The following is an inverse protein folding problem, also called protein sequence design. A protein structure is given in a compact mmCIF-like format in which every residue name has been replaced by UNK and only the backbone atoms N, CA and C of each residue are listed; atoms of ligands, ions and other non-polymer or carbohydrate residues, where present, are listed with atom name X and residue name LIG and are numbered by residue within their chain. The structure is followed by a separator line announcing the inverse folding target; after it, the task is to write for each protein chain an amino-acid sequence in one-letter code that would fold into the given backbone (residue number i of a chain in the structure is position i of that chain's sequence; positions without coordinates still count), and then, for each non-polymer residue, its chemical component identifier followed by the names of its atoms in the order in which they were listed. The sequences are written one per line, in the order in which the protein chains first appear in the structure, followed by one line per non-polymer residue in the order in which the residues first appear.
data_IF_905458223163
#
_entry.id   IF_905458223163
#
_cell.length_a   1.000
_cell.length_b   1.000
_cell.length_c   1.000
_cell.angle_alpha   90.00
_cell.angle_beta   90.00
_cell.angle_gamma   90.00
#
_symmetry.space_group_name_H-M   'P 1'
#
loop_
_entity.id
_entity.type
_entity.pdbx_description
1 polymer ?
#
# COMPACT_ATOMS: atom_id res chain seq x y z
N UNK A 1 -8.82 -7.44 24.96
CA UNK A 1 -8.12 -7.33 23.59
C UNK A 1 -9.06 -6.88 22.26
N UNK A 2 -8.73 -5.97 21.76
CA UNK A 2 -9.75 -5.92 20.37
C UNK A 2 -9.26 -6.12 19.39
N UNK A 3 -10.01 -7.02 18.56
CA UNK A 3 -9.38 -7.71 17.58
C UNK A 3 -9.43 -6.83 16.21
N UNK A 4 -8.24 -7.16 15.61
CA UNK A 4 -8.47 -6.62 14.46
C UNK A 4 -9.08 -7.15 13.46
N UNK A 5 -10.03 -6.58 12.45
CA UNK A 5 -10.80 -6.94 11.88
C UNK A 5 -10.33 -6.77 9.94
N UNK A 6 -9.90 -7.40 8.99
CA UNK A 6 -9.84 -7.32 7.77
C UNK A 6 -11.05 -6.54 6.88
N UNK A 7 -11.14 -5.64 6.22
CA UNK A 7 -12.61 -5.39 5.67
C UNK A 7 -12.43 -4.71 4.19
N UNK A 8 -13.02 -4.38 3.34
CA UNK A 8 -12.83 -3.77 2.28
C UNK A 8 -13.25 -1.76 2.70
N UNK A 9 -13.85 -1.42 1.92
CA UNK A 9 -14.12 0.47 2.29
C UNK A 9 -15.05 0.49 2.95
N UNK A 10 -14.43 1.13 4.02
CA UNK A 10 -15.63 1.68 4.98
C UNK A 10 -15.53 3.41 5.07
N UNK A 11 -16.65 4.16 5.40
CA UNK A 11 -16.79 5.58 5.17
C UNK A 11 -15.54 6.00 6.29
N UNK A 12 -14.96 7.27 5.78
CA UNK A 12 -13.78 7.87 6.58
C UNK A 12 -12.40 6.71 5.82
N UNK A 13 -12.51 5.59 5.00
CA UNK A 13 -11.31 5.42 5.02
C UNK A 13 -9.85 6.38 3.77
N UNK A 14 -10.73 6.96 3.60
CA UNK A 14 -9.99 7.25 2.59
C UNK A 14 -9.39 8.58 3.28
N UNK A 15 -10.17 9.53 3.97
CA UNK A 15 -9.69 10.47 5.28
C UNK A 15 -8.49 10.07 6.24
N UNK A 16 -8.69 8.91 7.15
CA UNK A 16 -7.87 8.19 7.68
C UNK A 16 -6.69 7.96 7.11
N UNK A 17 -6.51 6.94 5.99
CA UNK A 17 -5.60 6.46 5.17
C UNK A 17 -4.95 7.66 4.82
N UNK A 18 -5.02 8.61 4.34
CA UNK A 18 -4.54 9.88 3.94
C UNK A 18 -3.68 10.41 5.06
N UNK A 19 -4.23 10.47 6.34
CA UNK A 19 -3.70 10.77 7.66
C UNK A 19 -2.76 10.05 8.28
N UNK A 20 -2.95 8.60 8.21
CA UNK A 20 -1.79 8.11 8.50
C UNK A 20 -0.64 7.69 7.60
N UNK A 21 -1.14 8.06 6.43
CA UNK A 21 0.27 8.66 5.39
C UNK A 21 1.07 9.78 5.58
N UNK A 22 0.42 11.08 5.66
CA UNK A 22 0.74 12.18 5.79
C UNK A 22 1.77 12.29 7.02
N UNK A 23 0.69 11.56 8.56
CA UNK A 23 1.43 11.84 10.01
C UNK A 23 2.57 11.19 9.81
N UNK A 24 2.62 9.72 9.42
CA UNK A 24 3.85 8.88 9.73
C UNK A 24 5.34 9.29 8.78
N UNK A 25 5.07 9.88 7.32
CA UNK A 25 5.86 10.32 6.61
C UNK A 25 6.31 11.87 6.65
N UNK A 26 5.38 12.49 6.86
CA UNK A 26 6.00 14.02 7.73
C UNK A 26 6.84 13.75 8.87
N UNK A 27 6.31 12.85 9.70
CA UNK A 27 7.49 12.77 10.99
C UNK A 27 8.65 12.53 10.65
N UNK A 28 9.31 11.37 9.68
CA UNK A 28 10.10 10.36 9.75
C UNK A 28 10.63 11.22 8.42
N UNK A 29 9.93 11.25 7.43
CA UNK A 29 10.53 12.05 6.13
C UNK A 29 10.25 13.32 6.12
N UNK A 30 9.80 13.95 6.43
CA UNK A 30 9.08 15.18 6.17
C UNK A 30 8.89 16.05 4.74
N UNK A 31 7.87 15.07 4.87
CA UNK A 31 7.05 14.64 3.35
C UNK A 31 5.59 16.22 3.85
N UNK A 32 4.77 16.62 3.06
CA UNK A 32 4.47 17.96 3.48
C UNK A 32 3.00 18.00 2.53
N UNK A 33 2.41 18.74 2.52
CA UNK A 33 1.02 19.15 1.30
C UNK A 33 1.04 18.49 -0.15
N UNK A 34 1.93 18.38 -0.43
CA UNK A 34 2.26 17.88 -1.78
C UNK A 34 2.14 16.09 -1.85
N UNK A 35 2.82 15.47 -0.47
CA UNK A 35 2.62 14.10 -0.94
C UNK A 35 1.14 14.49 -0.10
N UNK A 36 0.69 14.73 0.96
CA UNK A 36 -0.60 14.04 1.49
C UNK A 36 -1.98 14.67 0.36
N UNK A 37 -1.68 15.75 -0.97
CA UNK A 37 -2.74 15.59 -1.34
C UNK A 37 -2.74 14.43 -2.70
N UNK A 38 -1.18 14.27 -2.88
CA UNK A 38 -1.47 12.77 -3.38
C UNK A 38 -1.76 12.01 -3.39
N UNK A 39 -1.85 11.39 -2.24
CA UNK A 39 -2.15 10.38 -1.53
C UNK A 39 -4.05 10.64 -1.56
N UNK A 40 -4.36 11.65 -1.56
CA UNK A 40 -6.33 11.67 -1.12
C UNK A 40 -6.51 11.59 -2.64
N UNK A 41 -6.10 12.48 -3.15
CA UNK A 41 -6.20 12.45 -4.83
C UNK A 41 -6.78 11.01 -5.75
N UNK A 42 -5.43 10.40 -5.92
CA UNK A 42 -4.94 8.90 -6.04
C UNK A 42 -6.04 8.08 -5.44
N UNK A 43 -5.79 8.31 -4.20
CA UNK A 43 -6.58 7.13 -3.04
C UNK A 43 -8.24 6.86 -4.09
N UNK A 44 -8.94 8.40 -4.33
CA UNK A 44 -10.41 8.98 -4.15
C UNK A 44 -10.31 7.99 -5.22
N UNK A 45 -9.23 8.79 -6.60
CA UNK A 45 -9.43 8.57 -7.85
C UNK A 45 -9.60 6.92 -8.17
N UNK A 46 -8.84 5.88 -7.17
CA UNK A 46 -8.54 4.82 -7.81
C UNK A 46 -10.05 4.41 -6.67
N UNK A 47 -10.57 4.45 -5.85
CA UNK A 47 -11.57 4.42 -5.01
C UNK A 47 -12.97 4.34 -5.87
N UNK A 48 -13.29 5.66 -6.67
CA UNK A 48 -14.15 5.78 -7.62
C UNK A 48 -14.10 5.08 -9.07
N UNK A 49 -13.29 4.54 -9.25
CA UNK A 49 -12.95 3.91 -10.67
C UNK A 49 -12.90 2.18 -10.20
N UNK A 50 -13.24 2.15 -8.83
CA UNK A 50 -12.75 0.69 -8.49
C UNK A 50 -13.08 -0.48 -9.29
N UNK A 51 -12.73 -1.46 -9.54
CA UNK A 51 -13.19 -2.69 -10.62
C UNK A 51 -12.97 -4.09 -9.25
N UNK A 52 -14.61 -4.23 -8.96
CA UNK A 52 -13.88 -5.83 -7.99
C UNK A 52 -13.00 -6.71 -8.94
N UNK A 53 -13.57 -7.05 -10.28
CA UNK A 53 -12.65 -7.86 -10.72
C UNK A 53 -11.58 -7.96 -11.19
N UNK A 54 -11.22 -6.59 -11.15
CA UNK A 54 -9.27 -6.57 -11.31
C UNK A 54 -8.95 -5.87 -10.06
N UNK A 55 -9.70 -5.18 -9.09
CA UNK A 55 -8.76 -4.33 -8.45
C UNK A 55 -9.12 -4.57 -7.00
N UNK A 56 -7.99 -5.03 -5.71
CA UNK A 56 -8.53 -5.06 -4.68
C UNK A 56 -7.75 -4.17 -3.47
N UNK A 57 -8.71 -3.91 -2.69
CA UNK A 57 -8.95 -2.89 -1.40
C UNK A 57 -9.13 -3.23 0.07
N UNK A 58 -7.91 -3.59 0.93
CA UNK A 58 -8.37 -3.62 2.37
C UNK A 58 -7.60 -2.70 3.32
N UNK A 59 -8.74 -3.59 4.23
CA UNK A 59 -8.20 -2.07 5.42
C UNK A 59 -8.56 -2.63 6.59
N UNK A 60 -7.74 -2.29 7.52
CA UNK A 60 -7.75 -3.22 9.10
C UNK A 60 -8.59 -2.42 10.14
N UNK A 61 -9.51 -2.74 10.62
CA UNK A 61 -10.66 -1.86 11.27
C UNK A 61 -9.85 -2.90 12.83
N UNK A 62 -9.87 -1.68 13.67
CA UNK A 62 -9.64 -2.08 15.13
C UNK A 62 -10.67 -0.70 16.06
N UNK A 63 -11.43 -1.39 16.80
CA UNK A 63 -12.24 -0.33 17.74
C UNK A 63 -12.76 0.40 16.32
N UNK A 64 -13.47 0.20 15.58
CA UNK A 64 -14.28 1.11 14.50
C UNK A 64 -13.28 2.00 13.65
N UNK A 65 -12.29 1.69 14.27
CA UNK A 65 -11.03 3.12 13.35
C UNK A 65 -10.18 1.94 12.20
N UNK A 66 -10.47 2.78 11.23
CA UNK A 66 -8.85 2.39 10.14
C UNK A 66 -7.58 2.53 10.39
N UNK A 67 -7.40 1.41 10.77
CA UNK A 67 -5.87 1.27 11.53
C UNK A 67 -4.55 0.87 10.48
N UNK A 68 -5.00 0.54 9.17
CA UNK A 68 -4.23 0.44 8.27
C UNK A 68 -4.86 -0.35 6.59
N UNK A 69 -4.02 -0.23 5.59
CA UNK A 69 -4.70 -0.69 4.34
C UNK A 69 -3.54 -1.24 3.46
N UNK A 70 -4.47 -1.64 2.28
CA UNK A 70 -3.71 -1.63 1.30
C UNK A 70 -4.42 -2.12 -0.09
N UNK A 71 -3.61 -1.90 -1.29
CA UNK A 71 -5.03 -1.72 -2.67
C UNK A 71 -3.86 -2.53 -3.44
N UNK A 72 -4.78 -2.91 -4.19
CA UNK A 72 -3.78 -3.66 -5.63
C UNK A 72 -4.91 -2.76 -6.78
N UNK A 73 -4.06 -1.66 -7.37
CA UNK A 73 -4.88 -1.29 -8.85
C UNK A 73 -4.15 -2.61 -9.69
N UNK A 74 -5.37 -2.99 -10.60
CA UNK A 74 -4.81 -4.11 -11.47
C UNK A 74 -5.38 -3.23 -12.73
N UNK A 75 -5.73 -2.02 -12.75
CA UNK A 75 -5.74 -1.54 -14.17
C UNK A 75 -4.96 -1.87 -15.42
N UNK A 76 -3.52 -2.22 -15.04
CA UNK A 76 -2.45 -2.77 -15.96
C UNK A 76 -1.81 -3.47 -15.63
N UNK A 77 -3.07 -4.87 -15.18
CA UNK A 77 -2.33 -5.95 -14.65
C UNK A 77 -1.27 -6.92 -15.54
N UNK A 78 -2.16 -6.90 -16.79
CA UNK A 78 -1.13 -7.41 -18.07
C UNK A 78 -0.06 -6.93 -18.45
N UNK A 79 0.17 -5.79 -18.22
CA UNK A 79 1.09 -5.07 -19.33
C UNK A 79 2.24 -4.82 -17.97
N UNK A 80 2.05 -3.44 -17.37
CA UNK A 80 2.96 -3.39 -16.08
C UNK A 80 3.29 -4.44 -14.54
N UNK A 81 1.93 -4.83 -14.72
CA UNK A 81 1.55 -5.99 -13.55
C UNK A 81 0.72 -4.99 -12.40
N UNK A 82 0.17 -5.97 -11.66
CA UNK A 82 -0.29 -5.33 -10.86
C UNK A 82 0.08 -4.45 -9.28
N UNK A 83 -0.48 -3.16 -9.58
CA UNK A 83 0.23 -1.94 -8.71
C UNK A 83 -0.09 -1.99 -7.11
N UNK A 84 0.69 -2.48 -6.57
CA UNK A 84 0.37 -2.30 -5.23
C UNK A 84 0.85 -0.84 -4.33
N UNK A 85 -0.14 -0.64 -3.97
CA UNK A 85 -0.37 0.61 -3.13
C UNK A 85 -1.00 1.23 -1.98
N UNK A 86 -0.95 2.35 -1.59
CA UNK A 86 -1.33 2.59 0.21
C UNK A 86 -1.16 1.36 1.08
N UNK A 87 0.16 0.61 1.25
CA UNK A 87 0.41 -0.12 2.03
C UNK A 87 1.06 0.75 3.65
N UNK A 88 -0.04 0.78 4.69
CA UNK A 88 0.52 0.98 5.86
C UNK A 88 -0.11 0.73 6.77
N UNK A 89 0.10 0.49 8.01
CA UNK A 89 -0.28 -0.14 9.03
C UNK A 89 0.29 0.92 10.38
N UNK A 90 -0.86 1.63 10.92
CA UNK A 90 -0.56 2.45 11.78
C UNK A 90 0.43 1.83 13.44
N UNK A 91 1.01 2.68 14.38
CA UNK A 91 1.50 2.28 15.49
C UNK A 91 0.53 1.24 16.40
N UNK A 92 -0.70 1.79 16.30
CA UNK A 92 -1.55 1.71 17.43
C UNK A 92 -1.79 -0.03 17.48
N UNK A 93 -1.82 -0.43 16.23
CA UNK A 93 -1.70 -2.19 15.86
C UNK A 93 -0.56 -2.82 15.74
N UNK A 94 0.82 -2.20 15.82
CA UNK A 94 2.14 -2.54 15.19
C UNK A 94 2.40 -3.83 16.02
N UNK A 95 2.68 -4.69 15.39
CA UNK A 95 3.62 -6.46 16.08
C UNK A 95 1.92 -7.07 16.39
N UNK A 96 1.07 -6.78 15.65
CA UNK A 96 -0.16 -7.58 15.80
C UNK A 96 -0.53 -8.80 13.92
N UNK A 97 0.56 -8.64 13.32
CA UNK A 97 0.80 -8.84 12.41
C UNK A 97 -0.49 -8.63 11.03
N UNK A 98 -0.76 -7.31 11.35
CA UNK A 98 -1.61 -6.87 10.16
C UNK A 98 -0.99 -6.59 8.79
N UNK A 99 0.29 -6.11 8.98
CA UNK A 99 1.03 -6.36 7.71
C UNK A 99 1.20 -7.21 6.87
N UNK A 100 1.05 -8.46 8.16
CA UNK A 100 1.27 -9.74 7.17
C UNK A 100 -0.23 -10.32 6.35
N UNK A 101 -1.34 -9.87 7.55
CA UNK A 101 -2.33 -10.22 6.87
C UNK A 101 -2.77 -9.10 5.32
N UNK A 102 -2.43 -8.32 5.54
CA UNK A 102 -2.74 -7.67 4.62
C UNK A 102 -2.33 -8.03 3.14
N UNK A 103 -1.06 -8.41 3.19
CA UNK A 103 0.04 -8.84 2.37
C UNK A 103 -0.19 -10.34 1.68
N UNK A 104 -0.98 -11.40 2.56
CA UNK A 104 -1.44 -12.63 2.10
C UNK A 104 -3.25 -12.11 1.14
N UNK A 105 -3.37 -11.53 2.06
CA UNK A 105 -4.48 -10.87 1.19
C UNK A 105 -4.41 -10.28 -0.51
N UNK A 106 -3.57 -9.30 -0.47
CA UNK A 106 -3.28 -9.08 -1.79
C UNK A 106 -2.33 -9.80 -2.64
N UNK A 107 -1.38 -10.96 -1.96
CA UNK A 107 -0.98 -11.89 -2.92
C UNK A 107 -2.06 -12.51 -3.39
N UNK A 108 -2.59 -13.20 -2.62
CA UNK A 108 -3.66 -14.22 -2.91
C UNK A 108 -4.47 -13.53 -3.84
N UNK A 109 -5.03 -12.30 -3.80
CA UNK A 109 -6.12 -11.86 -4.60
C UNK A 109 -5.30 -11.42 -6.09
N UNK A 110 -4.01 -11.57 -6.22
CA UNK A 110 -3.25 -11.58 -7.34
C UNK A 110 -2.89 -12.66 -8.27
N UNK A 111 -2.84 -13.89 -7.18
CA UNK A 111 -2.86 -15.66 -7.49
C UNK A 111 -4.19 -15.95 -8.43
N UNK A 112 -5.49 -15.81 -7.76
CA UNK A 112 -6.64 -16.05 -7.82
C UNK A 112 -7.08 -15.34 -9.24
N UNK A 113 -6.15 -14.25 -9.80
CA UNK A 113 -6.24 -13.48 -10.73
C UNK A 113 -5.50 -13.82 -11.53
N UNK A 114 -4.39 -14.54 -11.46
CA UNK A 114 -3.43 -15.00 -12.22
C UNK A 114 -2.65 -13.88 -12.96
N UNK A 115 -2.24 -12.99 -12.35
CA UNK A 115 -1.94 -11.77 -12.71
C UNK A 115 -0.27 -12.52 -12.98
N UNK A 116 0.68 -11.42 -14.03
CA UNK A 116 1.72 -12.19 -14.08
C UNK A 116 3.18 -11.90 -13.28
N UNK A 117 2.69 -10.57 -12.30
CA UNK A 117 3.36 -9.76 -11.24
C UNK A 117 2.58 -8.42 -10.43
N UNK A 118 3.43 -8.62 -9.64
CA UNK A 118 2.60 -7.55 -8.37
C UNK A 118 4.34 -6.55 -8.59
N UNK A 119 4.17 -5.03 -8.63
CA UNK A 119 5.38 -3.86 -7.99
C UNK A 119 4.39 -3.23 -7.38
N UNK A 120 5.70 -2.75 -7.18
CA UNK A 120 5.48 -1.32 -5.89
C UNK A 120 6.57 -0.57 -6.26
N UNK A 121 6.30 0.73 -5.56
CA UNK A 121 7.40 2.08 -5.61
C UNK A 121 7.47 2.19 -4.02
N UNK A 122 8.52 2.19 -3.78
CA UNK A 122 8.95 2.36 -2.39
C UNK A 122 10.41 3.34 -2.61
N UNK A 123 10.87 3.54 -1.12
CA UNK A 123 12.12 4.66 -0.95
C UNK A 123 13.00 3.81 -0.45
N UNK A 124 14.48 4.22 -0.60
CA UNK A 124 15.00 3.88 0.62
C UNK A 124 15.45 4.34 1.79
N UNK A 125 15.33 3.53 2.88
CA UNK A 125 15.04 3.84 4.05
C UNK A 125 13.82 2.90 5.23
N UNK A 126 13.17 2.23 4.42
CA UNK A 126 11.60 2.37 4.66
C UNK A 126 11.91 0.94 5.02
N UNK A 127 12.93 0.03 5.87
CA UNK A 127 13.66 -0.86 6.24
C UNK A 127 12.42 -2.18 6.94
N UNK A 128 11.39 -1.77 7.76
CA UNK A 128 10.81 -2.58 7.86
C UNK A 128 9.87 -2.69 7.08
N UNK A 129 9.04 -1.85 6.00
CA UNK A 129 8.47 -2.21 4.88
C UNK A 129 9.11 -3.12 3.87
N UNK A 130 10.71 -2.79 3.85
CA UNK A 130 11.08 -3.72 2.60
C UNK A 130 11.45 -4.90 3.37
N UNK A 131 11.58 -5.36 4.42
CA UNK A 131 11.89 -6.40 5.21
C UNK A 131 10.76 -7.23 5.03
N UNK A 132 9.60 -6.80 4.80
CA UNK A 132 8.24 -7.54 4.83
C UNK A 132 7.92 -7.77 3.17
N UNK A 133 8.38 -7.15 2.16
CA UNK A 133 8.35 -7.46 0.97
C UNK A 133 9.36 -8.32 0.64
N UNK A 134 10.48 -8.62 1.07
CA UNK A 134 11.57 -9.50 0.48
C UNK A 134 11.05 -10.59 1.13
N UNK A 135 10.50 -10.79 2.10
CA UNK A 135 9.45 -12.01 2.82
C UNK A 135 8.37 -12.80 2.19
N UNK A 136 7.98 -12.17 1.57
CA UNK A 136 6.83 -12.16 0.32
C UNK A 136 7.52 -12.51 -0.74
N UNK A 137 8.78 -12.39 -1.03
CA UNK A 137 9.40 -12.87 -2.07
C UNK A 137 9.62 -11.37 -3.05
N UNK A 138 9.40 -10.30 -3.02
CA UNK A 138 9.67 -9.31 -4.09
C UNK A 138 11.07 -9.23 -4.13
N UNK A 139 11.35 -8.72 -4.99
CA UNK A 139 12.82 -8.28 -5.28
C UNK A 139 12.45 -6.86 -5.94
N UNK A 140 13.89 -5.83 -5.37
CA UNK A 140 14.33 -5.06 -6.33
C UNK A 140 14.69 -4.95 -7.64
N UNK A 141 14.08 -4.48 -8.52
CA UNK A 141 14.69 -4.19 -9.72
C UNK A 141 14.82 -3.13 -10.58
N UNK A 142 14.97 -1.83 -9.48
CA UNK A 142 14.61 -0.72 -10.45
C UNK A 142 15.08 0.98 -8.95
N UNK A 143 16.28 1.60 -9.09
CA UNK A 143 16.46 2.62 -8.37
C UNK A 143 16.86 3.78 -9.24
N UNK A 144 16.23 4.94 -8.84
CA UNK A 144 16.38 6.23 -9.50
C UNK A 144 16.27 7.60 -8.90
N UNK A 145 16.67 8.23 -8.56
CA UNK A 145 16.74 9.46 -7.91
C UNK A 145 15.58 10.19 -8.30
N UNK A 146 14.16 10.47 -7.62
CA UNK A 146 12.72 11.47 -8.17
C UNK A 146 12.46 12.05 -6.65
N UNK A 147 11.15 12.56 -7.15
CA UNK A 147 10.29 13.74 -6.37
C UNK A 147 9.11 13.01 -6.80
N UNK A 148 8.92 11.78 -6.99
CA UNK A 148 7.19 11.88 -7.26
C UNK A 148 6.59 12.21 -6.19
N UNK A 149 7.26 12.13 -4.70
CA UNK A 149 6.04 12.02 -3.50
C UNK A 149 6.43 13.99 -2.94
N UNK A 150 7.13 14.65 -4.02
CA UNK A 150 7.21 15.43 -3.53
C UNK A 150 8.45 16.36 -3.17
N UNK A 151 9.52 15.09 -2.78
CA UNK A 151 10.72 14.95 -1.87
C UNK A 151 11.54 14.55 -2.75
N UNK A 152 13.00 15.07 -3.16
CA UNK A 152 13.99 14.27 -3.63
C UNK A 152 14.41 12.75 -2.55
N UNK A 153 13.79 11.76 -3.16
CA UNK A 153 14.36 10.78 -2.72
C UNK A 153 15.20 9.27 -3.57
N UNK A 154 15.74 8.75 -3.01
CA UNK A 154 16.16 7.45 -4.04
C UNK A 154 14.45 6.31 -4.09
N UNK A 155 13.89 6.41 -5.12
CA UNK A 155 12.92 5.31 -5.29
C UNK A 155 13.47 4.24 -5.92
N UNK A 156 12.59 3.09 -5.37
CA UNK A 156 13.38 1.83 -5.64
C UNK A 156 11.55 1.28 -5.78
N UNK A 157 12.12 0.49 -7.20
CA UNK A 157 10.93 -0.67 -7.64
C UNK A 157 10.84 -1.95 -7.33
N UNK A 158 9.96 -2.57 -6.47
CA UNK A 158 10.44 -3.80 -6.08
C UNK A 158 8.70 -4.76 -6.88
N UNK A 159 9.58 -5.98 -7.10
CA UNK A 159 8.39 -7.00 -8.20
C UNK A 159 8.20 -7.92 -7.47
N UNK A 160 7.27 -8.77 -7.67
CA UNK A 160 7.01 -10.30 -7.16
C UNK A 160 6.62 -11.35 -8.33
N UNK A 161 7.45 -11.80 -8.86
CA UNK A 161 6.72 -12.54 -10.11
C UNK A 161 5.73 -13.41 -9.74
N UNK A 162 4.80 -13.85 -10.28
CA UNK A 162 3.39 -15.00 -9.77
C UNK A 162 3.80 -16.23 -10.76
N UNK A 163 3.79 -15.54 -12.37
CA UNK A 163 4.26 -17.00 -13.14
C UNK A 163 5.61 -16.92 -13.46
#
# INVERSE_FOLDING_TARGET
MTNIVIAGYVPGAIGRITELHATYYGSHWDFGLFFESKVASELSEFLRRFDPERDGFWTVIRGGCVEGSLAIDGAQAETEGAHLRWFIVSDAIRGQGAGNRLMEEAVGFCRRKEYPRIFLWTFKGLHPARHLYEKFGFRQVDQVEGEQWGKQVLEQRFVLALR
#
